data_IF_022734116850
#
_entry.id   IF_022734116850
#
_cell.length_a   1.000
_cell.length_b   1.000
_cell.length_c   1.000
_cell.angle_alpha   90.00
_cell.angle_beta   90.00
_cell.angle_gamma   90.00
#
_symmetry.space_group_name_H-M   'P 1'
#
loop_
_entity.id
_entity.type
_entity.pdbx_description
1 polymer ?
#
# COMPACT_ATOMS: atom_id res chain seq x y z
N UNK A 1 -36.72 39.16 23.16
CA UNK A 1 -36.96 37.73 22.20
C UNK A 1 -35.74 38.10 21.42
N UNK A 2 -34.65 37.16 21.85
CA UNK A 2 -33.16 37.18 20.36
C UNK A 2 -33.43 35.91 20.22
N UNK A 3 -33.64 35.97 18.55
CA UNK A 3 -33.40 34.69 17.70
C UNK A 3 -32.40 34.88 17.40
N UNK A 4 -30.99 33.76 18.31
CA UNK A 4 -30.18 33.60 17.54
C UNK A 4 -30.07 32.38 16.70
N UNK A 5 -29.62 32.90 15.22
CA UNK A 5 -29.66 31.83 14.13
C UNK A 5 -28.79 30.25 14.07
N UNK A 6 -29.51 29.30 13.96
CA UNK A 6 -28.36 28.21 13.98
C UNK A 6 -27.29 28.22 13.44
N UNK A 7 -27.14 29.38 12.23
CA UNK A 7 -25.72 29.05 11.10
C UNK A 7 -24.35 29.59 12.28
N UNK A 8 -24.93 30.52 13.45
CA UNK A 8 -23.64 31.19 14.32
C UNK A 8 -22.91 29.92 15.27
N UNK A 9 -24.11 28.90 15.84
CA UNK A 9 -24.01 27.98 16.87
C UNK A 9 -22.80 27.17 15.96
N UNK A 10 -23.02 26.47 14.82
CA UNK A 10 -22.32 26.03 13.84
C UNK A 10 -20.69 26.51 14.00
N UNK A 11 -20.23 27.58 13.93
CA UNK A 11 -19.00 28.19 13.20
C UNK A 11 -18.81 28.53 15.11
N UNK A 12 -18.88 28.82 15.89
CA UNK A 12 -18.57 28.88 16.93
C UNK A 12 -18.06 27.36 18.23
N UNK A 13 -18.84 26.11 17.60
CA UNK A 13 -18.43 24.59 17.71
C UNK A 13 -17.16 24.63 17.00
N UNK A 14 -17.01 24.66 15.99
CA UNK A 14 -15.45 24.36 14.99
C UNK A 14 -14.49 25.25 15.46
N UNK A 15 -14.61 26.36 16.19
CA UNK A 15 -13.29 26.94 16.43
C UNK A 15 -12.61 26.54 17.77
N UNK A 16 -14.06 25.84 18.62
CA UNK A 16 -13.42 25.42 20.15
C UNK A 16 -12.38 24.44 20.26
N UNK A 17 -13.29 23.30 18.75
CA UNK A 17 -12.49 21.69 18.76
C UNK A 17 -10.99 22.05 18.39
N UNK A 18 -10.74 22.99 17.43
CA UNK A 18 -9.33 22.79 16.74
C UNK A 18 -8.76 23.68 18.02
N UNK A 19 -8.93 24.49 18.65
CA UNK A 19 -8.34 25.02 19.81
C UNK A 19 -7.97 23.93 21.00
N UNK A 20 -8.97 23.09 21.52
CA UNK A 20 -8.24 22.38 21.99
C UNK A 20 -7.70 21.54 21.70
N UNK A 21 -7.90 20.49 19.96
CA UNK A 21 -7.07 19.62 19.60
C UNK A 21 -5.35 19.98 19.78
N UNK A 22 -5.20 21.35 18.94
CA UNK A 22 -4.04 21.74 19.18
C UNK A 22 -3.14 21.81 20.96
N UNK A 23 -4.08 21.98 21.49
CA UNK A 23 -3.37 22.28 23.21
C UNK A 23 -2.82 21.03 23.76
N UNK A 24 -4.28 19.77 23.19
CA UNK A 24 -3.11 18.26 23.30
C UNK A 24 -2.58 18.31 22.69
N UNK A 25 -1.99 18.47 21.55
CA UNK A 25 -1.00 17.92 20.73
C UNK A 25 0.32 18.63 21.24
N UNK A 26 0.55 19.52 22.00
CA UNK A 26 1.69 20.16 22.25
C UNK A 26 1.89 19.82 23.85
N UNK A 27 1.07 18.91 24.77
CA UNK A 27 1.31 18.27 26.04
C UNK A 27 1.64 17.03 25.68
N UNK A 28 1.74 16.50 24.68
CA UNK A 28 2.48 14.95 24.14
C UNK A 28 3.77 15.00 23.23
N UNK A 29 4.41 16.28 22.67
CA UNK A 29 5.27 16.41 22.29
C UNK A 29 7.03 16.81 23.99
N UNK A 30 6.38 16.89 25.17
CA UNK A 30 6.72 17.08 26.23
C UNK A 30 7.66 15.90 27.08
N UNK A 31 7.35 14.91 26.77
CA UNK A 31 7.39 13.64 27.85
C UNK A 31 8.51 12.72 26.41
N UNK A 32 9.50 13.39 25.74
CA UNK A 32 10.52 12.71 25.31
C UNK A 32 11.15 13.88 24.83
N UNK A 33 11.90 14.21 26.38
CA UNK A 33 12.95 14.84 26.33
C UNK A 33 14.27 15.30 27.20
N UNK A 34 15.24 14.35 26.60
CA UNK A 34 16.48 14.43 27.43
C UNK A 34 17.92 13.34 27.42
N UNK A 35 18.13 13.27 26.00
CA UNK A 35 19.45 12.78 25.60
C UNK A 35 20.86 13.67 25.50
N UNK A 36 21.72 14.12 26.34
CA UNK A 36 22.42 15.27 25.79
C UNK A 36 23.68 14.57 24.64
N UNK A 37 23.35 15.83 24.09
CA UNK A 37 24.35 16.04 22.56
C UNK A 37 25.83 15.46 23.06
N UNK A 38 26.33 14.59 22.73
CA UNK A 38 27.56 14.43 22.91
C UNK A 38 28.49 15.04 21.78
N UNK A 39 29.60 16.08 22.26
CA UNK A 39 30.34 17.02 21.51
C UNK A 39 31.50 16.03 20.76
N UNK A 40 32.04 16.36 19.29
CA UNK A 40 33.10 15.43 18.97
C UNK A 40 34.10 15.42 19.21
N UNK A 41 34.05 15.38 20.91
CA UNK A 41 36.12 14.89 21.55
C UNK A 41 36.92 14.26 20.27
N UNK A 42 37.92 14.57 20.13
CA UNK A 42 39.07 13.79 19.61
C UNK A 42 39.86 13.48 20.67
N UNK A 43 39.90 11.78 20.57
CA UNK A 43 39.69 11.45 22.18
C UNK A 43 40.71 9.64 21.41
N UNK A 44 41.94 9.58 21.80
CA UNK A 44 43.03 8.85 21.74
C UNK A 44 42.08 7.09 21.33
N UNK A 45 42.85 6.27 20.66
CA UNK A 45 42.65 4.94 19.92
C UNK A 45 43.22 4.51 21.22
N UNK A 46 42.67 3.95 22.25
CA UNK A 46 42.70 2.94 23.36
C UNK A 46 42.24 1.67 22.60
N UNK A 47 42.94 0.42 21.98
CA UNK A 47 42.73 -0.75 21.65
C UNK A 47 41.89 -1.68 23.15
N UNK A 48 40.65 -1.78 22.71
CA UNK A 48 40.02 -2.63 23.77
C UNK A 48 41.19 -4.70 24.12
N UNK A 49 40.82 -4.96 24.93
CA UNK A 49 41.53 -6.22 25.22
C UNK A 49 40.48 -7.52 24.49
N UNK A 50 41.17 -8.19 23.50
CA UNK A 50 40.69 -9.49 22.72
C UNK A 50 40.48 -10.51 23.83
N UNK A 51 39.15 -10.65 24.10
CA UNK A 51 38.83 -11.32 25.14
C UNK A 51 37.24 -11.69 25.40
N UNK A 52 36.53 -11.97 24.73
CA UNK A 52 35.23 -11.27 24.90
C UNK A 52 34.74 -13.36 24.45
N UNK A 53 34.24 -13.85 24.97
CA UNK A 53 33.17 -15.49 24.21
C UNK A 53 32.47 -14.87 23.51
N UNK A 54 31.76 -15.37 22.53
CA UNK A 54 30.87 -15.19 21.78
C UNK A 54 29.34 -15.31 22.36
N UNK A 55 28.87 -13.90 22.68
CA UNK A 55 27.22 -15.12 23.39
C UNK A 55 26.31 -15.24 22.24
N UNK A 56 26.31 -16.28 22.40
CA UNK A 56 25.13 -17.51 22.07
C UNK A 56 23.48 -16.64 21.56
N UNK A 57 23.64 -16.03 20.71
CA UNK A 57 21.80 -15.33 20.57
C UNK A 57 21.11 -16.82 20.21
N UNK A 58 20.38 -17.17 20.96
CA UNK A 58 19.93 -18.83 20.36
C UNK A 58 18.10 -17.70 20.05
N UNK A 59 18.58 -18.43 18.51
CA UNK A 59 16.98 -18.07 17.23
C UNK A 59 16.56 -19.35 17.55
N UNK A 60 15.14 -19.09 17.78
CA UNK A 60 14.31 -19.69 17.99
C UNK A 60 14.10 -20.31 17.09
N UNK A 61 13.67 -21.72 16.80
CA UNK A 61 13.91 -22.87 15.53
C UNK A 61 12.20 -23.10 15.50
N UNK A 62 11.42 -22.53 14.76
CA UNK A 62 10.70 -23.01 14.12
C UNK A 62 10.64 -23.66 13.34
N UNK A 63 9.79 -24.75 13.91
CA UNK A 63 9.31 -26.28 12.74
C UNK A 63 8.25 -26.02 11.75
N UNK A 64 8.79 -25.33 10.58
CA UNK A 64 7.46 -25.38 9.34
C UNK A 64 7.10 -26.70 9.27
N UNK A 65 5.30 -27.17 9.73
CA UNK A 65 5.05 -28.62 9.58
C UNK A 65 4.17 -28.02 8.16
N UNK A 66 4.61 -28.38 6.62
CA UNK A 66 3.85 -28.48 5.58
C UNK A 66 2.79 -29.20 5.87
N UNK A 67 1.27 -28.36 5.54
CA UNK A 67 -0.08 -28.73 5.65
C UNK A 67 -0.10 -29.51 3.82
N UNK A 68 -0.43 -30.87 4.41
CA UNK A 68 0.03 -32.38 3.01
C UNK A 68 -1.67 -31.79 2.74
N UNK A 69 -1.66 -30.88 1.92
CA UNK A 69 -3.39 -30.66 0.95
C UNK A 69 -3.23 -32.09 0.41
N UNK A 70 -3.73 -32.98 0.24
CA UNK A 70 -4.13 -34.16 -0.53
C UNK A 70 -5.80 -33.38 -1.92
N UNK A 71 -5.10 -33.46 -2.69
CA UNK A 71 -5.99 -32.62 -3.67
C UNK A 71 -6.46 -33.79 -4.30
N UNK A 72 -7.90 -34.05 -4.48
CA UNK A 72 -7.94 -35.12 -5.48
C UNK A 72 -8.34 -34.79 -7.09
N UNK A 73 -7.08 -35.32 -7.76
CA UNK A 73 -6.89 -35.48 -9.01
C UNK A 73 -8.46 -36.29 -9.79
N UNK A 74 -9.45 -35.66 -9.75
CA UNK A 74 -10.62 -35.61 -10.62
C UNK A 74 -10.21 -35.84 -12.04
N UNK A 75 -9.46 -36.76 -13.00
CA UNK A 75 -9.80 -36.42 -14.45
C UNK A 75 -10.57 -36.39 -14.87
N UNK A 76 -10.39 -35.19 -15.28
CA UNK A 76 -11.90 -35.03 -16.50
C UNK A 76 -11.85 -35.66 -17.69
N UNK A 77 -12.90 -36.01 -17.91
CA UNK A 77 -12.72 -36.43 -19.03
C UNK A 77 -13.04 -35.50 -21.08
N UNK A 78 -11.70 -35.65 -21.57
CA UNK A 78 -11.12 -34.69 -22.60
C UNK A 78 -13.09 -34.61 -24.03
N UNK A 79 -14.12 -33.63 -23.91
CA UNK A 79 -14.98 -33.85 -24.91
C UNK A 79 -15.17 -32.27 -25.23
N UNK A 80 -14.76 -31.70 -26.44
CA UNK A 80 -14.71 -30.79 -27.59
C UNK A 80 -15.89 -29.81 -26.62
N UNK A 81 -14.91 -29.03 -26.40
CA UNK A 81 -14.99 -27.61 -26.09
C UNK A 81 -14.79 -26.65 -26.68
N UNK A 82 -14.52 -26.50 -28.25
CA UNK A 82 -13.85 -25.89 -29.21
C UNK A 82 -14.99 -24.49 -29.62
N UNK A 83 -16.15 -24.47 -29.59
CA UNK A 83 -17.16 -23.91 -30.45
C UNK A 83 -17.67 -22.78 -29.55
N UNK A 84 -17.70 -22.95 -28.46
CA UNK A 84 -18.31 -22.39 -27.42
C UNK A 84 -17.36 -21.25 -26.72
N UNK A 85 -15.94 -20.81 -27.39
CA UNK A 85 -15.20 -19.79 -26.83
C UNK A 85 -15.36 -18.49 -27.55
N UNK A 86 -15.98 -18.65 -28.30
CA UNK A 86 -15.72 -16.88 -29.19
C UNK A 86 -16.89 -15.91 -29.17
N UNK A 87 -18.07 -16.14 -28.47
CA UNK A 87 -18.82 -15.27 -27.17
C UNK A 87 -18.94 -14.71 -26.37
N UNK A 88 -17.72 -15.32 -25.13
CA UNK A 88 -17.28 -15.35 -23.56
C UNK A 88 -16.29 -14.12 -23.69
N UNK A 89 -15.30 -13.93 -24.30
CA UNK A 89 -14.48 -12.69 -24.50
C UNK A 89 -14.86 -10.88 -24.57
N UNK A 90 -16.01 -10.55 -24.38
CA UNK A 90 -16.38 -9.54 -24.34
C UNK A 90 -16.83 -9.11 -22.93
N UNK A 91 -17.34 -10.11 -22.46
CA UNK A 91 -18.48 -9.93 -20.96
C UNK A 91 -17.22 -10.60 -19.94
N UNK A 92 -16.51 -11.79 -20.02
CA UNK A 92 -16.04 -11.89 -19.02
C UNK A 92 -14.58 -11.64 -18.67
N UNK A 93 -14.68 -10.43 -18.38
CA UNK A 93 -13.43 -9.85 -17.57
C UNK A 93 -13.88 -9.12 -16.95
N UNK A 94 -14.88 -8.90 -16.31
CA UNK A 94 -15.09 -8.81 -15.11
C UNK A 94 -14.26 -9.93 -14.55
N UNK A 95 -12.49 -9.71 -14.15
CA UNK A 95 -12.68 -10.68 -13.18
C UNK A 95 -13.08 -10.40 -11.87
N UNK A 96 -13.64 -11.42 -11.19
CA UNK A 96 -14.22 -11.57 -9.85
C UNK A 96 -13.09 -10.91 -8.97
N UNK A 97 -13.44 -9.84 -8.25
CA UNK A 97 -11.94 -9.46 -7.64
C UNK A 97 -11.50 -9.96 -6.54
N UNK A 98 -10.68 -10.50 -5.96
CA UNK A 98 -10.43 -10.92 -4.81
C UNK A 98 -10.26 -9.74 -3.49
N UNK A 99 -10.99 -9.53 -2.55
CA UNK A 99 -11.43 -9.15 -1.70
C UNK A 99 -9.89 -8.70 -1.03
N UNK A 100 -9.25 -10.12 -0.78
CA UNK A 100 -7.95 -9.68 -0.25
C UNK A 100 -6.94 -8.68 -0.72
N UNK A 101 -7.11 -9.87 -2.59
CA UNK A 101 -6.08 -8.92 -3.45
C UNK A 101 -5.96 -7.50 -3.50
N UNK A 102 -7.72 -6.77 -3.24
CA UNK A 102 -7.74 -5.41 -3.68
C UNK A 102 -7.00 -4.70 -2.03
N UNK A 103 -7.83 -5.15 -1.17
CA UNK A 103 -7.46 -4.80 0.72
C UNK A 103 -5.65 -4.67 0.52
N UNK A 104 -4.92 -5.85 0.09
CA UNK A 104 -3.53 -5.66 0.10
C UNK A 104 -3.07 -4.62 -1.20
N UNK A 105 -3.48 -4.39 -2.07
CA UNK A 105 -3.36 -3.56 -3.04
C UNK A 105 -3.71 -2.27 -2.73
N UNK A 106 -4.64 -1.62 -2.22
CA UNK A 106 -5.22 -0.47 -1.34
C UNK A 106 -3.96 0.44 -0.07
N UNK A 107 -3.17 -1.02 0.19
CA UNK A 107 -2.42 -0.72 0.93
C UNK A 107 -1.08 -0.02 0.48
N UNK A 108 -0.78 -0.64 -1.12
CA UNK A 108 0.18 -0.21 -1.91
C UNK A 108 0.11 0.97 -2.40
N UNK A 109 -1.02 1.56 -2.89
CA UNK A 109 -1.40 2.59 -3.65
C UNK A 109 -1.35 3.84 -2.17
N UNK A 110 -1.62 3.33 -1.06
CA UNK A 110 -1.76 4.62 -0.08
C UNK A 110 -0.67 4.53 1.02
N UNK A 111 0.33 3.45 0.55
CA UNK A 111 1.85 3.59 1.39
C UNK A 111 2.72 4.57 0.86
N UNK A 112 3.25 4.82 1.39
CA UNK A 112 4.45 5.78 1.77
C UNK A 112 5.35 5.67 0.75
N UNK A 113 5.59 4.88 0.34
CA UNK A 113 6.59 3.84 -0.34
C UNK A 113 6.05 4.14 -1.51
N UNK A 114 5.08 4.11 -2.11
CA UNK A 114 4.45 4.25 -3.78
C UNK A 114 4.04 5.75 -4.03
N UNK A 115 2.97 5.76 -3.10
CA UNK A 115 2.39 7.55 -3.08
C UNK A 115 1.57 8.25 -3.87
N UNK A 116 1.22 7.23 -4.94
CA UNK A 116 0.01 6.78 -6.01
C UNK A 116 -0.96 7.89 -6.22
N UNK A 117 -1.74 8.14 -4.83
CA UNK A 117 -3.02 9.20 -4.63
C UNK A 117 -2.16 10.26 -4.08
N UNK A 118 -1.16 10.61 -4.18
CA UNK A 118 -0.64 12.14 -4.59
C UNK A 118 -1.26 12.90 -6.00
N UNK A 119 -0.74 11.71 -6.91
CA UNK A 119 -0.55 12.42 -8.15
C UNK A 119 -1.84 11.85 -8.78
N UNK A 120 -2.98 10.78 -8.34
CA UNK A 120 -3.71 10.39 -9.14
C UNK A 120 -4.96 10.30 -8.63
N UNK A 121 -4.58 11.21 -7.10
CA UNK A 121 -6.30 10.97 -6.14
C UNK A 121 -6.15 9.99 -5.48
N UNK A 122 -6.55 10.53 -4.47
CA UNK A 122 -6.74 9.03 -3.24
C UNK A 122 -7.82 8.29 -3.93
N UNK A 123 -8.63 8.12 -5.02
CA UNK A 123 -9.47 7.42 -5.35
C UNK A 123 -9.38 6.83 -7.07
N UNK A 124 -8.08 7.16 -7.69
CA UNK A 124 -7.68 7.32 -8.38
C UNK A 124 -8.44 8.30 -9.54
N UNK A 125 -9.05 9.53 -9.24
CA UNK A 125 -9.93 10.41 -9.79
C UNK A 125 -9.24 11.11 -10.92
N UNK A 126 -7.73 11.32 -10.51
CA UNK A 126 -6.47 11.86 -11.21
C UNK A 126 -6.79 13.73 -10.56
N UNK A 127 -5.60 14.00 -10.81
CA UNK A 127 -5.32 15.67 -10.34
C UNK A 127 -4.78 16.35 -10.82
N UNK A 128 -4.67 17.28 -10.93
CA UNK A 128 -3.53 18.11 -11.74
C UNK A 128 -1.95 17.62 -12.30
N UNK A 129 -1.90 16.85 -11.16
CA UNK A 129 -0.54 16.15 -11.40
C UNK A 129 -0.33 14.75 -12.04
N UNK A 130 -1.37 14.47 -11.92
CA UNK A 130 -1.95 12.98 -12.63
C UNK A 130 -3.20 12.69 -13.07
N UNK A 131 -3.40 11.59 -14.13
CA UNK A 131 -4.28 11.22 -15.03
C UNK A 131 -5.14 10.56 -14.32
N UNK A 132 -6.72 10.04 -14.19
CA UNK A 132 -7.37 9.56 -14.30
C UNK A 132 -6.75 7.71 -14.15
N UNK A 133 -6.96 7.35 -13.40
CA UNK A 133 -6.44 5.66 -13.21
C UNK A 133 -8.03 4.69 -13.65
N UNK A 134 -9.21 5.39 -13.02
CA UNK A 134 -10.52 5.01 -13.12
C UNK A 134 -11.18 4.31 -14.73
N UNK A 135 -9.87 4.55 -16.25
CA UNK A 135 -10.43 4.55 -17.08
C UNK A 135 -9.41 3.69 -17.84
N UNK A 136 -8.45 2.61 -16.95
CA UNK A 136 -7.33 2.25 -17.65
C UNK A 136 -7.63 1.32 -18.19
N UNK A 137 -7.20 1.01 -19.63
CA UNK A 137 -7.71 -0.79 -19.83
C UNK A 137 -6.30 -1.57 -20.32
N UNK A 138 -5.17 -1.68 -19.51
CA UNK A 138 -3.98 -2.11 -19.78
C UNK A 138 -4.35 -3.72 -19.37
N UNK A 139 -3.72 -5.03 -19.68
CA UNK A 139 -3.80 -5.74 -18.79
C UNK A 139 -3.33 -5.82 -17.63
N UNK A 140 -2.95 -6.94 -16.75
CA UNK A 140 -2.46 -7.29 -15.57
C UNK A 140 -0.83 -7.22 -16.03
N UNK A 141 -0.60 -8.21 -16.84
CA UNK A 141 1.10 -8.14 -17.41
C UNK A 141 1.40 -6.80 -17.90
N UNK A 142 0.77 -6.11 -18.85
CA UNK A 142 1.42 -4.96 -19.26
C UNK A 142 1.46 -4.04 -18.24
N UNK A 143 0.76 -4.34 -17.07
CA UNK A 143 0.31 -3.35 -15.69
C UNK A 143 1.92 -3.38 -14.97
N UNK A 144 2.05 -4.33 -14.69
CA UNK A 144 3.53 -4.86 -13.88
C UNK A 144 4.57 -4.52 -14.64
N UNK A 145 4.76 -4.90 -16.42
CA UNK A 145 5.63 -4.17 -17.29
C UNK A 145 5.92 -2.58 -17.52
N UNK A 146 4.87 -2.03 -17.34
CA UNK A 146 4.79 -0.84 -17.07
C UNK A 146 5.76 -0.13 -16.14
N UNK A 147 4.99 -0.98 -14.81
CA UNK A 147 5.77 -0.23 -13.24
C UNK A 147 6.76 -0.85 -13.37
N UNK A 148 7.55 -1.44 -13.88
CA UNK A 148 8.80 -1.88 -14.08
C UNK A 148 9.69 -1.11 -14.73
N UNK A 149 9.20 -0.67 -15.77
CA UNK A 149 10.39 0.35 -16.97
C UNK A 149 9.58 1.72 -16.84
N UNK A 150 8.84 2.01 -16.36
CA UNK A 150 8.26 3.48 -16.25
C UNK A 150 7.43 3.54 -17.65
N UNK A 151 7.52 2.88 -18.32
CA UNK A 151 7.45 3.03 -20.30
C UNK A 151 7.72 5.01 -20.45
N UNK A 152 6.68 5.26 -21.15
CA UNK A 152 6.69 6.64 -21.70
C UNK A 152 7.09 7.62 -20.77
N UNK A 153 6.60 7.29 -19.43
CA UNK A 153 6.90 8.13 -18.14
C UNK A 153 7.74 8.70 -17.56
N UNK A 154 8.64 7.64 -17.96
CA UNK A 154 10.11 7.41 -17.07
C UNK A 154 10.20 7.09 -16.05
N UNK A 155 11.63 7.45 -15.11
CA UNK A 155 11.54 6.85 -13.74
C UNK A 155 10.86 6.72 -12.72
N UNK A 156 9.84 8.12 -13.06
CA UNK A 156 9.00 8.88 -11.49
C UNK A 156 7.64 6.96 -11.22
N UNK A 157 7.40 6.41 -12.73
CA UNK A 157 6.38 5.47 -12.58
C UNK A 157 7.64 4.22 -12.56
N UNK A 158 9.04 4.13 -12.78
CA UNK A 158 9.44 2.62 -12.74
C UNK A 158 9.59 2.62 -10.86
N UNK A 159 9.29 1.26 -10.73
CA UNK A 159 9.49 0.59 -9.12
C UNK A 159 10.41 -0.70 -9.57
N UNK A 160 11.47 -0.54 -8.48
CA UNK A 160 12.14 -1.98 -8.50
C UNK A 160 11.25 -3.12 -7.89
N UNK A 161 12.00 -4.19 -8.00
CA UNK A 161 11.13 -5.25 -7.48
C UNK A 161 11.42 -5.40 -6.04
N UNK A 162 12.13 -4.42 -4.95
CA UNK A 162 12.67 -4.20 -3.66
C UNK A 162 11.04 -3.30 -2.86
N UNK A 163 10.92 -2.35 -4.37
CA UNK A 163 9.45 -1.53 -3.82
C UNK A 163 8.03 -2.09 -3.91
N UNK A 164 8.11 -2.84 -4.95
CA UNK A 164 6.92 -3.51 -5.53
C UNK A 164 7.04 -4.74 -5.92
N UNK A 165 6.92 -5.60 -5.16
CA UNK A 165 6.89 -7.41 -6.14
C UNK A 165 6.23 -7.61 -6.85
N UNK A 166 6.01 -8.56 -7.73
CA UNK A 166 5.15 -9.36 -8.83
C UNK A 166 3.86 -9.36 -7.83
N UNK A 167 3.83 -9.91 -6.98
CA UNK A 167 2.44 -9.91 -6.40
C UNK A 167 2.15 -8.65 -5.82
N UNK A 168 2.97 -7.72 -5.44
CA UNK A 168 2.52 -6.56 -5.13
C UNK A 168 1.80 -5.63 -6.14
N UNK A 169 2.62 -5.77 -7.42
CA UNK A 169 2.10 -5.49 -8.81
C UNK A 169 0.69 -5.85 -9.09
N UNK A 170 0.67 -7.25 -8.91
CA UNK A 170 -0.95 -8.18 -9.03
C UNK A 170 -2.11 -7.77 -8.25
N UNK A 171 -2.04 -7.30 -6.79
CA UNK A 171 -2.89 -6.81 -5.47
C UNK A 171 -3.14 -5.24 -6.14
N UNK A 172 -1.87 -4.50 -6.45
CA UNK A 172 -2.02 -3.42 -6.95
C UNK A 172 -3.52 -3.11 -7.94
N UNK A 173 -3.19 -4.20 -9.13
CA UNK A 173 -3.38 -4.04 -10.41
C UNK A 173 -5.32 -4.31 -9.69
N UNK A 174 -5.29 -5.40 -9.18
CA UNK A 174 -6.99 -5.86 -8.54
C UNK A 174 -7.55 -4.57 -7.82
N UNK A 175 -7.07 -3.55 -7.04
CA UNK A 175 -7.07 -2.19 -6.69
C UNK A 175 -7.67 -1.41 -7.70
N UNK A 176 -7.04 -1.06 -8.45
CA UNK A 176 -7.53 -0.19 -9.64
C UNK A 176 -8.35 -0.82 -10.45
N UNK A 177 -8.74 -2.23 -10.88
CA UNK A 177 -9.89 -2.42 -10.89
C UNK A 177 -11.25 -2.25 -10.18
N UNK A 178 -10.84 -2.36 -9.02
CA UNK A 178 -12.09 -2.80 -8.02
C UNK A 178 -12.66 -0.66 -7.88
N UNK A 179 -11.66 0.07 -8.20
CA UNK A 179 -12.08 1.45 -8.32
C UNK A 179 -12.47 1.69 -9.61
N UNK A 180 -12.13 1.44 -10.90
CA UNK A 180 -12.56 1.38 -11.74
C UNK A 180 -13.99 0.92 -12.01
N UNK A 181 -14.41 -0.33 -10.76
CA UNK A 181 -15.84 -0.80 -11.18
C UNK A 181 -16.55 0.20 -10.31
N UNK A 182 -16.09 1.11 -9.72
CA UNK A 182 -16.82 1.69 -8.50
C UNK A 182 -17.41 0.64 -7.13
N UNK A 183 -16.32 -0.23 -6.68
CA UNK A 183 -16.44 -0.92 -5.80
C UNK A 183 -15.59 -0.32 -4.75
N UNK A 184 -16.29 0.85 -3.95
CA UNK A 184 -15.41 1.54 -2.99
C UNK A 184 -16.25 1.51 -1.58
#
# INVERSE_FOLDING_TARGET
>A
MSHLSVTDLRITLSRRLTIGFSLLLIAALAACGGAPAETPGAGAATRPPAGGAPATIGIPTYVFVEPTVTLPVTAAPETTAEAALSEATTEAVVAALDPQAVERGRGRYEAEALECGECHGVNGEGTEEGSSLLEFTMSEDDFISFMRSGGELGADHQYSTNRLSASGGANLYQYLLSLAQGAS
#
